data_IF_407419454342
#
_entry.id   IF_407419454342
#
_cell.length_a   1.000
_cell.length_b   1.000
_cell.length_c   1.000
_cell.angle_alpha   90.00
_cell.angle_beta   90.00
_cell.angle_gamma   90.00
#
_symmetry.space_group_name_H-M   'P 1'
#
loop_
_entity.id
_entity.type
_entity.pdbx_description
1 polymer ?
#
# COMPACT_ATOMS: atom_id res chain seq x y z
N UNK A 1 17.71 -17.71 11.56
CA UNK A 1 17.78 -18.01 10.23
C UNK A 1 16.40 -18.05 9.26
N UNK A 2 15.19 -19.14 9.95
CA UNK A 2 14.03 -19.24 8.72
C UNK A 2 13.21 -17.97 8.98
N UNK A 3 13.03 -17.58 10.28
CA UNK A 3 12.35 -16.29 10.34
C UNK A 3 12.73 -15.22 9.71
N UNK A 4 14.32 -14.79 9.85
CA UNK A 4 14.82 -13.81 9.59
C UNK A 4 14.47 -14.10 7.45
N UNK A 5 15.06 -15.24 7.49
CA UNK A 5 14.87 -15.71 5.64
C UNK A 5 13.25 -14.90 5.29
N UNK A 6 12.26 -15.31 5.99
CA UNK A 6 10.96 -15.15 5.40
C UNK A 6 10.41 -12.98 5.65
N UNK A 7 11.15 -12.66 6.91
CA UNK A 7 11.38 -11.29 6.96
C UNK A 7 12.06 -10.74 5.47
N UNK A 8 12.89 -11.08 5.22
CA UNK A 8 13.71 -10.83 3.85
C UNK A 8 12.69 -10.88 2.60
N UNK A 9 12.36 -11.83 2.63
CA UNK A 9 11.32 -12.22 1.31
C UNK A 9 10.37 -11.26 1.45
N UNK A 10 9.38 -11.15 2.25
CA UNK A 10 8.36 -10.32 2.46
C UNK A 10 8.69 -9.00 2.21
N UNK A 11 9.94 -8.39 3.12
CA UNK A 11 10.54 -7.17 2.68
C UNK A 11 10.79 -6.74 1.28
N UNK A 12 10.99 -7.57 0.33
CA UNK A 12 11.68 -7.77 -0.73
C UNK A 12 10.08 -7.69 -2.08
N UNK A 13 9.24 -8.26 -1.50
CA UNK A 13 8.11 -8.47 -2.09
C UNK A 13 7.57 -7.10 -1.53
N UNK A 14 7.19 -6.45 -0.73
CA UNK A 14 7.17 -5.09 -0.58
C UNK A 14 7.62 -3.85 -1.64
N UNK A 15 8.85 -3.93 -1.50
CA UNK A 15 9.73 -3.50 -2.14
C UNK A 15 9.72 -3.32 -4.08
N UNK A 16 9.73 -4.55 -4.42
CA UNK A 16 9.26 -4.47 -5.83
C UNK A 16 7.82 -4.57 -5.76
N UNK A 17 6.96 -4.42 -4.96
CA UNK A 17 5.62 -3.83 -5.42
C UNK A 17 5.45 -2.33 -5.37
N UNK A 18 6.48 -1.95 -4.79
CA UNK A 18 6.36 -0.32 -4.65
C UNK A 18 7.15 0.16 -5.75
N UNK A 19 8.17 -0.60 -6.75
CA UNK A 19 9.12 -0.41 -7.67
C UNK A 19 7.73 -0.01 -8.79
N UNK A 20 7.02 -0.97 -8.67
CA UNK A 20 6.18 -1.50 -9.69
C UNK A 20 4.98 -0.46 -9.91
N UNK A 21 5.25 0.28 -8.67
CA UNK A 21 3.37 1.24 -8.59
C UNK A 21 4.65 2.88 -8.67
N UNK A 22 5.67 2.94 -8.62
CA UNK A 22 6.48 4.13 -8.71
C UNK A 22 6.51 4.19 -10.65
N UNK A 23 6.92 3.04 -11.42
CA UNK A 23 7.72 3.29 -11.87
C UNK A 23 6.09 3.25 -13.44
N UNK A 24 4.89 2.34 -12.73
CA UNK A 24 3.21 2.67 -13.88
C UNK A 24 3.26 4.13 -13.31
N UNK A 25 2.98 4.61 -12.33
CA UNK A 25 2.80 6.46 -12.45
C UNK A 25 3.89 7.35 -12.60
N UNK A 26 4.74 6.91 -12.57
CA UNK A 26 5.79 8.09 -13.60
C UNK A 26 5.41 7.98 -14.86
N UNK A 27 5.99 6.63 -15.46
CA UNK A 27 5.10 6.32 -16.79
C UNK A 27 3.79 6.79 -17.09
N UNK A 28 2.98 7.00 -16.49
CA UNK A 28 1.44 7.13 -16.44
C UNK A 28 1.51 8.74 -17.14
N UNK A 29 2.09 9.09 -16.09
CA UNK A 29 2.48 10.93 -15.70
C UNK A 29 2.57 11.46 -16.55
N UNK A 30 4.00 10.97 -17.03
CA UNK A 30 5.01 11.51 -18.23
C UNK A 30 4.08 11.07 -19.24
N UNK A 31 3.57 10.14 -19.81
CA UNK A 31 2.84 10.09 -21.01
C UNK A 31 1.66 10.87 -20.96
N UNK A 32 0.98 10.97 -20.04
CA UNK A 32 -0.49 12.14 -19.59
C UNK A 32 0.13 13.83 -19.75
N UNK A 33 1.07 14.06 -19.84
CA UNK A 33 1.96 15.30 -19.57
C UNK A 33 2.19 16.00 -20.71
N UNK A 34 1.11 15.59 -21.84
CA UNK A 34 1.20 16.64 -23.37
C UNK A 34 1.72 17.83 -23.80
N UNK A 35 1.75 18.55 -22.19
CA UNK A 35 1.76 19.92 -22.89
C UNK A 35 2.46 21.04 -21.53
N UNK A 36 2.64 19.95 -20.49
CA UNK A 36 3.27 20.35 -19.22
C UNK A 36 4.38 20.18 -19.47
N UNK A 37 5.22 21.07 -18.55
CA UNK A 37 7.09 20.31 -18.57
C UNK A 37 6.80 18.76 -17.39
N UNK A 38 7.57 17.90 -17.55
CA UNK A 38 7.38 16.44 -17.00
C UNK A 38 8.09 16.68 -15.67
N UNK A 39 9.00 17.44 -15.67
CA UNK A 39 9.97 17.84 -14.42
C UNK A 39 9.51 17.58 -13.11
N UNK A 40 8.30 18.35 -12.93
CA UNK A 40 7.83 18.01 -11.40
C UNK A 40 7.79 16.02 -11.36
N UNK A 41 6.71 15.67 -12.11
CA UNK A 41 6.80 14.18 -12.38
C UNK A 41 8.14 13.53 -12.08
N UNK A 42 9.45 13.40 -13.01
CA UNK A 42 10.48 13.33 -12.78
C UNK A 42 11.48 13.40 -11.32
N UNK A 43 10.89 14.27 -10.85
CA UNK A 43 11.38 14.63 -9.23
C UNK A 43 10.85 13.82 -8.51
N UNK A 44 9.24 13.84 -8.62
CA UNK A 44 9.04 13.11 -7.29
C UNK A 44 9.14 11.36 -7.68
N UNK A 45 9.57 10.99 -8.93
CA UNK A 45 9.47 9.71 -9.39
C UNK A 45 10.99 9.40 -9.04
N UNK A 46 11.80 10.61 -9.02
CA UNK A 46 13.63 10.09 -8.72
C UNK A 46 13.48 10.01 -7.34
N UNK A 47 12.84 11.17 -6.41
CA UNK A 47 12.40 10.79 -4.95
C UNK A 47 11.81 9.66 -4.16
N UNK A 48 11.04 9.08 -4.96
CA UNK A 48 10.50 8.02 -4.36
C UNK A 48 11.63 6.81 -4.41
N UNK A 49 11.59 6.88 -5.80
CA UNK A 49 13.01 5.95 -6.38
C UNK A 49 14.28 5.74 -5.10
N UNK A 50 14.54 6.85 -4.73
CA UNK A 50 15.54 7.11 -3.95
C UNK A 50 14.79 6.62 -2.33
N UNK A 51 13.69 7.58 -1.94
CA UNK A 51 13.17 6.71 -0.59
C UNK A 51 13.01 4.78 -0.71
N UNK A 52 12.56 4.80 -1.75
CA UNK A 52 12.40 3.11 -2.38
C UNK A 52 14.22 2.08 -1.75
N UNK A 53 15.42 2.87 -2.42
CA UNK A 53 16.60 2.70 -2.28
C UNK A 53 16.93 2.50 -1.04
N UNK A 54 16.34 3.84 0.22
CA UNK A 54 16.82 3.69 1.33
C UNK A 54 16.14 3.26 2.12
N UNK A 55 15.10 2.32 1.72
CA UNK A 55 14.46 1.40 2.41
C UNK A 55 14.52 0.28 2.52
N UNK A 56 15.52 -0.17 0.95
CA UNK A 56 16.35 -1.73 1.05
C UNK A 56 17.43 -1.42 2.06
N UNK A 57 18.05 -0.37 2.52
CA UNK A 57 18.68 -0.51 3.60
C UNK A 57 18.13 -0.57 5.09
N UNK A 58 17.01 -0.41 5.37
CA UNK A 58 16.57 -0.83 6.74
C UNK A 58 16.88 -2.28 6.98
N UNK A 59 16.81 -2.37 8.74
CA UNK A 59 16.59 -3.57 9.07
C UNK A 59 14.85 -4.24 8.55
N UNK A 60 15.32 -5.64 7.91
CA UNK A 60 13.37 -6.24 8.17
C UNK A 60 12.76 -6.08 9.05
N UNK A 61 13.67 -6.44 10.72
CA UNK A 61 12.22 -6.03 11.62
C UNK A 61 11.49 -4.44 12.01
N UNK A 62 12.72 -3.63 11.78
CA UNK A 62 11.66 -2.24 12.18
C UNK A 62 10.98 -1.62 11.00
N UNK A 63 11.41 -2.31 9.23
CA UNK A 63 10.53 -2.02 8.18
C UNK A 63 9.23 -2.40 8.88
N UNK A 64 8.64 -3.68 9.13
CA UNK A 64 7.00 -4.32 9.95
C UNK A 64 6.47 -3.57 10.67
N UNK A 65 7.44 -2.51 11.48
CA UNK A 65 6.58 -1.53 12.46
C UNK A 65 5.51 -0.69 11.79
N UNK A 66 4.48 -0.40 12.33
CA UNK A 66 3.49 0.52 12.09
C UNK A 66 3.24 1.68 11.76
N UNK A 67 4.27 2.41 12.56
CA UNK A 67 5.17 3.37 12.64
C UNK A 67 6.41 4.11 11.50
N UNK A 68 6.39 3.06 10.67
CA UNK A 68 6.95 2.95 9.47
C UNK A 68 6.46 2.67 8.52
N UNK A 69 5.54 1.88 8.22
CA UNK A 69 4.36 1.40 7.23
C UNK A 69 3.41 2.70 6.50
N UNK A 70 2.64 3.31 8.07
CA UNK A 70 1.97 4.31 7.96
C UNK A 70 2.57 5.43 6.79
N UNK A 71 3.54 6.11 7.36
CA UNK A 71 4.12 7.21 6.16
C UNK A 71 4.63 7.13 4.90
N UNK A 72 4.91 5.80 5.23
CA UNK A 72 5.14 4.87 3.56
C UNK A 72 4.15 5.06 2.90
N UNK A 73 3.15 4.74 3.04
CA UNK A 73 1.78 4.85 2.38
C UNK A 73 1.06 6.08 2.02
N UNK A 74 1.71 6.67 3.30
CA UNK A 74 0.62 7.92 3.04
C UNK A 74 1.51 8.96 2.42
N UNK A 75 2.76 8.98 2.14
CA UNK A 75 3.47 9.46 1.08
C UNK A 75 3.36 8.71 -0.30
N UNK A 76 3.72 7.67 -0.71
CA UNK A 76 3.23 7.11 -1.58
C UNK A 76 1.31 7.37 -2.39
N UNK A 77 0.65 7.54 -1.61
CA UNK A 77 -0.40 7.77 -1.71
C UNK A 77 -0.78 9.70 -2.35
N UNK A 78 0.43 9.85 -1.43
CA UNK A 78 0.16 11.62 -1.61
C UNK A 78 0.86 12.16 -3.29
N UNK A 79 2.09 10.80 -3.67
CA UNK A 79 2.75 10.96 -4.86
C UNK A 79 2.33 10.66 -5.50
N UNK A 80 1.45 9.47 -5.81
CA UNK A 80 0.45 9.19 -6.86
C UNK A 80 -0.64 10.44 -7.02
N UNK A 81 -1.23 10.88 -6.21
CA UNK A 81 -2.17 11.45 -6.39
C UNK A 81 -1.56 13.46 -6.68
N UNK A 82 -0.48 13.61 -6.49
CA UNK A 82 0.31 14.99 -6.93
C UNK A 82 0.98 14.61 -8.63
N UNK A 83 1.03 13.33 -8.83
CA UNK A 83 1.25 12.90 -10.17
C UNK A 83 0.43 12.90 -11.12
N UNK A 84 -1.07 12.74 -10.26
CA UNK A 84 -2.66 12.76 -11.40
C UNK A 84 -3.13 13.94 -11.34
N UNK A 85 -2.74 14.87 -10.62
CA UNK A 85 -2.91 16.05 -10.34
C UNK A 85 -2.37 17.25 -11.38
N UNK A 86 -0.85 16.59 -11.64
CA UNK A 86 0.37 17.26 -12.67
C UNK A 86 -0.12 17.28 -13.68
N UNK A 87 -0.02 15.71 -14.09
CA UNK A 87 -0.93 15.05 -15.29
C UNK A 87 -2.35 15.59 -15.76
N UNK A 88 -2.76 16.08 -15.16
CA UNK A 88 -4.11 17.03 -15.35
C UNK A 88 -4.93 15.35 -15.45
N UNK A 89 -5.02 14.29 -14.70
CA UNK A 89 -5.71 13.65 -15.29
C UNK A 89 -7.34 13.87 -14.82
N UNK A 90 -8.17 13.00 -15.77
CA UNK A 90 -9.84 13.24 -15.21
C UNK A 90 -9.93 12.99 -13.75
N UNK A 91 -11.16 13.54 -13.55
CA UNK A 91 -11.60 13.58 -12.42
C UNK A 91 -11.76 12.53 -11.93
N UNK A 92 -12.61 12.09 -13.00
CA UNK A 92 -13.39 10.36 -13.36
C UNK A 92 -12.01 9.16 -12.68
N UNK A 93 -11.10 9.47 -13.19
CA UNK A 93 -9.49 8.83 -13.35
C UNK A 93 -8.97 8.83 -11.55
N UNK A 94 -8.99 10.45 -11.36
CA UNK A 94 -8.50 10.13 -9.75
C UNK A 94 -9.60 9.81 -8.77
N UNK A 95 -11.12 9.66 -9.18
CA UNK A 95 -12.16 8.88 -7.98
C UNK A 95 -11.80 7.11 -8.12
N UNK A 96 -11.52 6.15 -9.36
CA UNK A 96 -11.53 5.06 -9.72
C UNK A 96 -10.09 4.84 -8.86
N UNK A 97 -8.53 5.66 -8.60
CA UNK A 97 -7.88 5.44 -8.03
C UNK A 97 -8.26 5.26 -6.55
N UNK A 98 -9.08 6.30 -6.23
CA UNK A 98 -9.73 6.11 -4.61
C UNK A 98 -10.13 4.95 -4.52
N UNK A 99 -11.35 4.62 -5.40
CA UNK A 99 -11.94 3.16 -5.22
C UNK A 99 -11.03 2.02 -5.16
N UNK A 100 -10.14 1.81 -5.66
CA UNK A 100 -9.41 1.05 -5.27
C UNK A 100 -8.78 1.07 -4.47
N UNK A 101 -8.10 1.75 -3.88
CA UNK A 101 -7.72 2.28 -2.38
C UNK A 101 -9.01 1.58 -1.40
N UNK A 102 -9.74 2.13 -1.35
CA UNK A 102 -11.47 1.28 -0.66
C UNK A 102 -11.47 -0.12 -0.81
N UNK A 103 -11.46 -0.19 -2.14
CA UNK A 103 -11.28 -1.75 -2.52
C UNK A 103 -10.43 -1.93 -1.97
N UNK A 104 -8.67 -1.95 -1.91
CA UNK A 104 -7.90 -2.44 -1.01
C UNK A 104 -7.83 -2.50 0.30
N UNK A 105 -8.49 -1.82 1.28
CA UNK A 105 -8.77 -1.62 2.17
C UNK A 105 -10.12 -2.96 2.69
N UNK A 106 -11.19 -3.23 2.09
CA UNK A 106 -11.87 -4.12 2.28
C UNK A 106 -11.87 -5.44 1.54
N UNK A 107 -11.33 -5.70 0.59
CA UNK A 107 -11.32 -6.82 0.20
C UNK A 107 -10.04 -7.76 0.26
N UNK A 108 -10.28 -8.70 1.35
CA UNK A 108 -9.59 -9.64 1.78
C UNK A 108 -8.89 -10.38 0.58
N UNK A 109 -9.50 -10.52 -0.16
CA UNK A 109 -8.45 -11.66 -1.30
C UNK A 109 -8.34 -10.87 -2.24
N UNK A 110 -6.53 -10.91 -2.35
CA UNK A 110 -5.82 -10.15 -3.75
C UNK A 110 -6.58 -10.51 -4.94
N UNK A 111 -6.61 -11.78 -5.04
CA UNK A 111 -7.31 -11.91 -6.45
C UNK A 111 -8.32 -11.36 -7.02
N UNK A 112 -9.26 -11.16 -6.17
CA UNK A 112 -10.36 -10.47 -5.97
C UNK A 112 -10.30 -8.90 -6.15
N UNK A 113 -9.49 -8.28 -5.65
CA UNK A 113 -9.20 -7.33 -5.86
C UNK A 113 -8.32 -6.89 -7.28
N UNK A 114 -7.60 -7.27 -7.29
CA UNK A 114 -6.84 -7.24 -8.73
C UNK A 114 -7.81 -7.41 -9.94
N UNK A 115 -8.92 -8.83 -10.01
CA UNK A 115 -9.96 -8.65 -10.74
C UNK A 115 -11.05 -7.20 -10.89
N UNK A 116 -11.23 -6.82 -9.77
CA UNK A 116 -11.92 -5.58 -9.87
C UNK A 116 -10.71 -4.24 -10.24
N UNK A 117 -9.99 -4.26 -9.97
CA UNK A 117 -9.07 -3.16 -10.32
C UNK A 117 -8.90 -3.22 -12.12
N UNK A 118 -9.03 -4.74 -12.20
CA UNK A 118 -8.83 -4.60 -13.91
C UNK A 118 -10.00 -4.52 -14.39
N UNK A 119 -11.20 -4.49 -13.93
CA UNK A 119 -12.74 -4.17 -14.60
C UNK A 119 -13.02 -2.77 -14.30
N UNK A 120 -11.96 -1.77 -13.32
CA UNK A 120 -12.24 -0.22 -12.80
C UNK A 120 -11.35 0.11 -14.22
N UNK A 121 -9.56 -0.19 -14.47
CA UNK A 121 -9.07 0.11 -15.99
C UNK A 121 -9.73 -0.38 -16.99
N UNK A 122 -10.37 -0.79 -17.23
CA UNK A 122 -11.45 -0.96 -18.43
C UNK A 122 -12.76 0.03 -18.64
N UNK A 123 -13.53 0.04 -17.41
CA UNK A 123 -14.22 1.06 -17.12
C UNK A 123 -14.04 2.17 -17.17
N UNK A 124 -12.57 2.82 -16.89
CA UNK A 124 -12.19 4.01 -17.45
C UNK A 124 -11.27 4.69 -18.49
N UNK A 125 -10.61 2.98 -19.16
CA UNK A 125 -10.72 2.64 -21.28
C UNK A 125 -12.27 3.22 -21.69
N UNK A 126 -13.26 2.66 -21.33
CA UNK A 126 -14.74 2.77 -21.84
C UNK A 126 -15.45 4.06 -21.52
N UNK A 127 -14.81 5.41 -20.44
CA UNK A 127 -15.30 6.55 -20.37
C UNK A 127 -14.27 7.53 -20.75
N UNK A 128 -13.56 6.86 -21.31
CA UNK A 128 -12.57 8.26 -22.53
C UNK A 128 -12.66 8.17 -23.91
N UNK A 129 -12.36 9.50 -24.48
CA UNK A 129 -12.54 9.56 -25.60
C UNK A 129 -11.20 8.73 -26.45
N UNK A 130 -11.76 7.60 -26.95
CA UNK A 130 -10.36 7.29 -27.77
C UNK A 130 -10.47 7.45 -29.48
N UNK A 131 -10.39 8.46 -29.16
CA UNK A 131 -10.52 9.47 -30.63
C UNK A 131 -8.78 9.33 -31.26
N UNK A 132 -7.71 9.05 -30.28
CA UNK A 132 -6.55 9.03 -30.45
C UNK A 132 -6.04 6.70 -30.43
N UNK A 133 -5.57 6.57 -31.56
CA UNK A 133 -5.54 5.52 -32.17
C UNK A 133 -4.59 4.12 -30.59
N UNK A 134 -4.57 2.96 -30.72
CA UNK A 134 -3.55 1.84 -29.92
C UNK A 134 -2.51 2.77 -29.10
N UNK A 135 -1.95 3.64 -29.78
CA UNK A 135 -0.57 4.29 -29.04
C UNK A 135 -1.41 5.01 -28.09
N UNK A 136 -2.72 5.58 -28.34
CA UNK A 136 -3.10 6.43 -26.85
C UNK A 136 -2.63 6.08 -25.06
N UNK A 137 -2.19 7.21 -24.47
CA UNK A 137 -1.27 7.40 -23.18
C UNK A 137 -2.67 6.55 -22.27
N UNK A 138 -4.45 6.98 -22.82
CA UNK A 138 -5.15 6.15 -22.44
C UNK A 138 -4.49 4.30 -21.25
N UNK A 139 -4.14 3.81 -22.47
CA UNK A 139 -3.89 2.17 -21.99
C UNK A 139 -2.62 1.79 -20.79
N UNK A 140 -2.37 2.92 -20.18
CA UNK A 140 -1.33 3.14 -19.14
C UNK A 140 -2.28 2.73 -17.94
N UNK A 141 -3.79 3.05 -18.10
CA UNK A 141 -4.58 3.42 -17.05
C UNK A 141 -5.08 2.09 -16.35
N UNK A 142 -5.14 0.91 -17.27
CA UNK A 142 -5.20 -0.23 -16.52
C UNK A 142 -3.91 -1.03 -16.36
N UNK A 143 -2.53 -1.05 -15.99
CA UNK A 143 -1.39 -0.82 -15.81
C UNK A 143 -1.81 -0.67 -14.25
N UNK A 144 -1.59 0.92 -14.32
CA UNK A 144 -1.83 1.51 -13.27
C UNK A 144 -2.47 1.25 -11.99
N UNK A 145 -3.90 0.85 -12.84
CA UNK A 145 -4.66 0.71 -11.44
C UNK A 145 -4.56 -1.12 -10.91
N UNK A 146 -3.77 -2.00 -11.43
CA UNK A 146 -3.24 -2.90 -11.23
C UNK A 146 -1.90 -3.09 -10.66
N UNK A 147 -1.50 -1.80 -10.82
CA UNK A 147 0.06 -1.50 -9.84
C UNK A 147 -0.39 -0.63 -8.53
N UNK A 148 -1.09 0.19 -8.56
CA UNK A 148 -2.39 0.51 -7.33
C UNK A 148 -2.66 -0.78 -6.37
N UNK A 149 -4.13 -1.81 -6.95
CA UNK A 149 -4.30 -3.26 -6.53
C UNK A 149 -3.33 -3.90 -5.87
N UNK A 150 -2.18 -4.43 -6.53
CA UNK A 150 -1.16 -4.65 -6.10
C UNK A 150 -0.46 -4.39 -4.57
N UNK A 151 0.15 -3.06 -4.80
CA UNK A 151 0.62 -2.52 -3.99
C UNK A 151 0.13 -2.53 -2.47
N UNK A 152 -0.92 -2.17 -2.76
CA UNK A 152 -1.98 -1.68 -1.42
C UNK A 152 -2.82 -2.45 -1.05
N UNK A 153 -3.22 -3.69 -1.61
CA UNK A 153 -3.97 -4.94 -1.79
C UNK A 153 -2.68 -5.58 -0.41
N UNK A 154 -1.14 -5.77 -1.21
CA UNK A 154 0.03 -6.41 -0.36
C UNK A 154 -0.18 -5.66 0.55
N UNK A 155 0.18 -4.88 0.63
CA UNK A 155 0.78 -3.62 2.21
C UNK A 155 -0.58 -3.60 2.98
N UNK A 156 -1.81 -3.53 2.79
CA UNK A 156 -3.02 -3.97 4.05
C UNK A 156 -3.89 -4.93 4.07
N UNK A 157 -3.11 -5.87 3.18
CA UNK A 157 -3.52 -7.82 3.44
C UNK A 157 -3.56 -7.99 4.42
N UNK A 158 -2.13 -8.01 5.54
CA UNK A 158 -1.86 -8.67 7.08
C UNK A 158 -2.68 -7.89 8.08
N UNK A 159 -2.97 -6.53 7.84
CA UNK A 159 -3.41 -5.67 8.92
C UNK A 159 -5.01 -6.30 8.84
N UNK A 160 -5.83 -6.28 7.74
CA UNK A 160 -7.50 -6.69 7.83
C UNK A 160 -7.56 -8.54 8.69
N UNK A 161 -6.36 -9.19 8.25
CA UNK A 161 -6.53 -10.83 8.16
C UNK A 161 -6.17 -10.79 10.02
N UNK A 162 -6.00 -9.72 10.71
CA UNK A 162 -5.87 -10.36 12.04
C UNK A 162 -4.15 -11.06 12.72
N UNK A 163 -3.33 -11.06 11.32
CA UNK A 163 -2.40 -11.45 11.76
C UNK A 163 -1.16 -10.25 11.90
N UNK A 164 -1.48 -9.25 12.84
CA UNK A 164 -0.46 -8.75 13.29
C UNK A 164 -0.61 -9.28 14.85
N UNK A 165 0.50 -9.19 15.32
CA UNK A 165 1.09 -9.16 16.83
C UNK A 165 0.42 -7.69 16.88
N UNK A 166 -0.28 -7.98 18.45
CA UNK A 166 -0.88 -6.70 18.86
C UNK A 166 0.13 -5.40 19.63
N UNK A 167 -0.47 -4.38 18.98
CA UNK A 167 0.67 -3.60 19.13
C UNK A 167 0.76 -3.23 20.88
N UNK A 168 1.99 -4.03 21.28
CA UNK A 168 1.93 -3.47 23.06
C UNK A 168 2.51 -2.46 23.47
N UNK A 169 1.35 -0.90 22.98
CA UNK A 169 2.25 -0.18 24.26
C UNK A 169 2.22 -0.18 25.69
N UNK A 170 3.65 -0.45 25.23
CA UNK A 170 4.44 -0.23 26.69
C UNK A 170 4.30 0.85 27.18
N UNK A 171 2.97 1.05 28.11
CA UNK A 171 3.24 2.30 29.29
C UNK A 171 1.79 2.08 30.06
N UNK A 172 1.85 1.50 31.47
CA UNK A 172 2.19 1.49 32.71
C UNK A 172 2.27 -0.18 32.99
N UNK A 173 3.41 -0.21 34.22
CA UNK A 173 3.24 -1.90 34.95
C UNK A 173 2.18 -1.96 35.74
N UNK A 174 1.47 -3.00 35.36
CA UNK A 174 0.94 -3.81 35.97
C UNK A 174 1.69 -4.57 37.15
N UNK A 175 2.47 -4.30 38.30
CA UNK A 175 2.74 -5.04 39.62
C UNK A 175 2.00 -6.83 39.49
N UNK A 176 2.11 -7.57 39.02
CA UNK A 176 2.15 -8.94 39.13
C UNK A 176 2.38 -9.15 40.71
N UNK A 177 1.56 -8.67 41.38
CA UNK A 177 1.23 -9.39 42.84
C UNK A 177 1.13 -10.91 42.74
N UNK A 178 2.32 -11.46 43.51
CA UNK A 178 2.21 -12.94 44.32
C UNK A 178 0.96 -13.05 45.15
N UNK A 179 -0.38 -13.95 44.31
CA UNK A 179 -1.41 -14.30 45.15
C UNK A 179 -0.49 -15.03 46.48
N UNK A 180 -0.32 -14.94 47.72
CA UNK A 180 -0.46 -15.59 48.65
C UNK A 180 -0.69 -16.46 49.08
N UNK A 181 -0.96 -17.68 49.11
CA UNK A 181 -1.90 -18.72 49.18
C UNK A 181 -2.51 -18.79 50.71
N UNK A 182 -3.97 -18.31 50.63
CA UNK A 182 -4.54 -18.25 52.11
C UNK A 182 -5.52 -19.63 52.05
N UNK A 183 -4.83 -20.25 53.29
CA UNK A 183 -6.05 -21.29 54.12
C UNK A 183 -6.96 -21.58 53.28
N UNK A 184 -7.31 -22.96 53.53
CA UNK A 184 -8.29 -23.98 53.18
C UNK A 184 -9.03 -23.47 54.43
N UNK A 185 -10.85 -22.94 54.28
CA UNK A 185 -11.84 -22.90 55.52
C UNK A 185 -12.59 -24.66 55.27
N UNK A 186 -12.59 -25.33 56.47
CA UNK A 186 -12.81 -26.35 56.78
C UNK A 186 -14.95 -26.36 56.91
N UNK A 187 -15.30 -27.72 55.85
CA UNK A 187 -16.76 -27.59 56.15
C UNK A 187 -16.97 -27.72 57.49
N UNK A 188 -17.94 -27.34 58.17
CA UNK A 188 -18.88 -27.46 59.23
C UNK A 188 -20.52 -27.84 58.86
N UNK A 189 -20.49 -28.91 58.74
CA UNK A 189 -21.88 -29.97 58.70
C UNK A 189 -22.94 -29.33 59.86
N UNK A 190 -23.85 -28.93 59.81
CA UNK A 190 -25.28 -29.44 60.82
C UNK A 190 -26.09 -29.40 59.50
#
# INVERSE_FOLDING_TARGET
>A
MIREAEALLRKQRFLLCRYILILVTGALGVLQANSSSPMPIVALVLLALVSNLYLATVSPFSFFDATMQAPILVTDTAMVSAVLLVSRASQEFFLFFFFVLIMAAKIENLIVLLIGAFAIGIASLLLSDMSTGLASPVFMRIPFMLATALFYGYVVLPERSGQMTPMSFGSGGAIRLPRSPTAARPQIRA
#
